data_IF_771888466011
#
_entry.id   IF_771888466011
#
_cell.length_a   1.000
_cell.length_b   1.000
_cell.length_c   1.000
_cell.angle_alpha   90.00
_cell.angle_beta   90.00
_cell.angle_gamma   90.00
#
_symmetry.space_group_name_H-M   'P 1'
#
loop_
_entity.id
_entity.type
_entity.pdbx_description
1 polymer ?
#
# COMPACT_ATOMS: atom_id res chain seq x y z
N UNK A 1 23.31 60.65 -10.18
CA UNK A 1 23.88 60.36 -9.24
C UNK A 1 24.48 59.14 -9.60
N UNK A 2 25.59 58.74 -10.66
CA UNK A 2 26.68 59.04 -10.71
C UNK A 2 27.60 58.32 -9.36
N UNK A 3 28.24 57.58 -10.10
CA UNK A 3 29.74 57.24 -10.81
C UNK A 3 30.00 55.58 -10.86
N UNK A 4 30.27 55.47 -11.47
CA UNK A 4 31.54 54.66 -11.96
C UNK A 4 32.28 53.50 -10.84
N UNK A 5 32.96 52.26 -11.96
CA UNK A 5 34.04 52.18 -12.38
C UNK A 5 34.09 51.17 -12.86
N UNK A 6 34.83 50.72 -14.62
CA UNK A 6 35.69 49.71 -15.07
C UNK A 6 36.57 49.72 -14.97
N UNK A 7 37.23 48.43 -14.94
CA UNK A 7 38.84 48.22 -14.88
C UNK A 7 38.67 46.74 -16.14
N UNK A 8 39.46 47.40 -17.40
CA UNK A 8 39.72 46.36 -18.43
C UNK A 8 41.01 45.97 -18.02
N UNK A 9 41.64 44.79 -18.58
CA UNK A 9 42.12 44.15 -19.74
C UNK A 9 42.32 42.38 -19.90
N UNK A 10 42.27 41.93 -20.91
CA UNK A 10 42.82 40.65 -21.07
C UNK A 10 44.65 40.33 -20.82
N UNK A 11 45.30 39.18 -20.42
CA UNK A 11 46.62 38.51 -21.52
C UNK A 11 46.05 36.79 -21.26
N UNK A 12 46.28 36.36 -22.32
CA UNK A 12 46.26 34.84 -22.92
C UNK A 12 47.66 34.38 -22.17
N UNK A 13 47.58 33.34 -21.82
CA UNK A 13 48.78 32.41 -21.66
C UNK A 13 48.34 30.87 -21.91
N UNK A 14 48.26 30.26 -22.84
CA UNK A 14 48.47 28.67 -23.44
C UNK A 14 49.69 28.31 -22.26
N UNK A 15 50.21 27.52 -21.41
CA UNK A 15 51.31 26.60 -21.10
C UNK A 15 50.59 25.21 -21.43
N UNK A 16 51.26 24.38 -22.36
CA UNK A 16 50.99 23.11 -22.25
C UNK A 16 51.78 22.02 -21.98
N UNK A 17 51.16 21.30 -21.30
CA UNK A 17 52.38 19.52 -20.62
C UNK A 17 52.47 19.50 -19.44
N UNK A 18 51.80 18.62 -18.20
CA UNK A 18 52.59 17.24 -18.72
C UNK A 18 51.20 16.63 -17.82
N UNK A 19 51.00 15.50 -18.30
CA UNK A 19 50.28 14.34 -17.86
C UNK A 19 51.10 13.64 -17.03
N UNK A 20 50.95 12.85 -15.71
CA UNK A 20 51.61 11.92 -15.13
C UNK A 20 51.03 10.77 -15.68
N UNK A 21 51.34 9.79 -16.19
CA UNK A 21 51.11 8.13 -16.38
C UNK A 21 50.82 7.65 -14.78
N UNK A 22 49.39 7.83 -14.79
CA UNK A 22 49.76 6.88 -13.38
C UNK A 22 48.71 5.48 -13.52
N UNK A 23 49.99 4.06 -12.94
CA UNK A 23 49.78 2.73 -13.43
C UNK A 23 48.79 2.15 -12.61
N UNK A 24 48.18 1.08 -13.28
CA UNK A 24 47.10 0.40 -12.91
C UNK A 24 47.02 0.22 -10.79
N UNK A 25 45.83 0.04 -10.76
CA UNK A 25 45.48 -1.05 -9.76
C UNK A 25 44.07 -1.41 -10.41
N UNK A 26 43.62 -2.39 -10.81
CA UNK A 26 42.07 -3.22 -10.98
C UNK A 26 41.77 -3.74 -9.71
N UNK A 27 40.52 -3.07 -9.38
CA UNK A 27 39.97 -3.39 -7.85
C UNK A 27 38.56 -3.97 -8.41
N UNK A 28 38.21 -4.68 -8.94
CA UNK A 28 36.89 -5.39 -8.63
C UNK A 28 35.93 -4.99 -7.63
N UNK A 29 35.44 -4.14 -7.19
CA UNK A 29 34.27 -4.07 -6.87
C UNK A 29 32.92 -5.01 -7.07
N UNK A 30 33.09 -6.16 -7.51
CA UNK A 30 31.74 -6.77 -7.79
C UNK A 30 30.64 -6.69 -6.71
N UNK A 31 29.90 -5.23 -7.29
CA UNK A 31 28.39 -5.20 -6.18
C UNK A 31 28.01 -6.10 -6.80
N UNK A 32 27.78 -7.30 -6.52
CA UNK A 32 26.44 -8.05 -6.61
C UNK A 32 25.09 -7.33 -6.56
N UNK A 33 24.86 -6.40 -7.08
CA UNK A 33 23.19 -6.12 -7.25
C UNK A 33 22.73 -7.11 -7.86
N UNK A 34 22.10 -8.06 -6.78
CA UNK A 34 21.30 -9.06 -6.97
C UNK A 34 20.28 -8.42 -7.60
N UNK A 35 19.75 -7.88 -8.95
CA UNK A 35 18.89 -7.99 -9.37
C UNK A 35 17.45 -9.25 -9.00
N UNK A 36 17.18 -9.63 -8.44
CA UNK A 36 16.26 -10.41 -7.80
C UNK A 36 15.22 -9.71 -8.90
N UNK A 37 15.28 -10.04 -10.21
CA UNK A 37 14.11 -10.18 -11.01
C UNK A 37 13.58 -11.76 -11.15
N UNK A 38 13.13 -12.17 -9.36
CA UNK A 38 12.16 -12.83 -9.50
C UNK A 38 11.02 -13.20 -10.33
N UNK A 39 11.13 -13.56 -11.46
CA UNK A 39 9.81 -14.06 -12.12
C UNK A 39 9.09 -14.43 -11.03
N UNK A 40 7.66 -14.21 -10.48
CA UNK A 40 6.90 -14.01 -9.19
C UNK A 40 6.55 -15.84 -9.81
N UNK A 41 7.00 -16.31 -8.93
CA UNK A 41 6.72 -17.57 -8.84
C UNK A 41 5.21 -17.30 -8.45
N UNK A 42 3.55 -17.88 -9.54
CA UNK A 42 2.52 -17.77 -9.10
C UNK A 42 2.34 -18.36 -7.79
N UNK A 43 2.38 -17.10 -6.64
CA UNK A 43 2.27 -17.48 -5.44
C UNK A 43 0.71 -18.57 -5.12
N UNK A 44 0.85 -19.61 -4.68
CA UNK A 44 -0.07 -20.53 -4.35
C UNK A 44 -1.53 -20.36 -3.66
N UNK A 45 -2.30 -19.59 -3.91
CA UNK A 45 -3.11 -18.75 -3.20
C UNK A 45 -3.83 -19.64 -2.36
N UNK A 46 -3.67 -20.01 -0.96
CA UNK A 46 -4.51 -20.44 -0.04
C UNK A 46 -5.63 -20.69 -0.24
N UNK A 47 -6.30 -21.85 -0.30
CA UNK A 47 -7.98 -21.98 -0.85
C UNK A 47 -8.76 -21.40 0.54
N UNK A 48 -8.41 -21.53 1.64
CA UNK A 48 -9.04 -21.41 2.99
C UNK A 48 -8.86 -19.43 2.80
N UNK A 49 -7.68 -18.38 2.88
CA UNK A 49 -7.74 -17.59 2.77
C UNK A 49 -8.37 -17.22 1.86
N UNK A 50 -8.67 -17.46 0.34
CA UNK A 50 -9.28 -16.90 -0.55
C UNK A 50 -11.41 -17.17 0.09
N UNK A 51 -11.23 -17.99 0.59
CA UNK A 51 -12.63 -18.21 1.05
C UNK A 51 -12.72 -17.04 2.30
N UNK A 52 -12.05 -17.13 3.10
CA UNK A 52 -12.19 -15.79 4.00
C UNK A 52 -12.02 -14.89 3.65
N UNK A 53 -11.84 -14.20 2.75
CA UNK A 53 -11.35 -12.82 2.03
C UNK A 53 -12.39 -12.52 1.10
N UNK A 54 -12.70 -13.93 0.43
CA UNK A 54 -14.13 -13.76 -0.20
C UNK A 54 -15.54 -13.56 -0.05
N UNK A 55 -15.68 -14.48 1.55
CA UNK A 55 -16.66 -13.94 2.16
C UNK A 55 -16.76 -12.88 2.80
N UNK A 56 -15.68 -12.52 3.52
CA UNK A 56 -15.36 -10.64 4.25
C UNK A 56 -15.79 -9.69 2.92
N UNK A 57 -14.98 -9.87 2.03
CA UNK A 57 -15.00 -8.70 0.51
C UNK A 57 -16.97 -8.80 0.71
N UNK A 58 -17.75 -9.64 0.27
CA UNK A 58 -18.97 -10.07 -0.20
C UNK A 58 -19.92 -9.40 1.02
N UNK A 59 -19.91 -9.66 2.29
CA UNK A 59 -20.37 -9.06 3.05
C UNK A 59 -20.31 -7.60 3.60
N UNK A 60 -19.21 -7.19 3.45
CA UNK A 60 -18.30 -5.56 3.78
C UNK A 60 -18.83 -4.72 2.86
N UNK A 61 -18.70 -5.65 1.33
CA UNK A 61 -18.81 -4.67 0.30
C UNK A 61 -19.42 -5.16 -0.98
N UNK A 62 -20.04 -5.89 -1.28
CA UNK A 62 -20.61 -5.96 -2.48
C UNK A 62 -20.89 -5.23 -3.26
N UNK A 63 -22.14 -4.20 -2.50
CA UNK A 63 -22.77 -3.15 -2.99
C UNK A 63 -21.90 -2.01 -3.48
N UNK A 64 -20.46 -2.28 -3.53
CA UNK A 64 -19.64 -1.28 -4.14
C UNK A 64 -18.85 -1.59 -5.62
N UNK A 65 -17.87 -0.65 -6.12
CA UNK A 65 -17.45 -1.05 -7.42
C UNK A 65 -16.42 -1.37 -7.06
N UNK A 66 -15.55 -1.94 -7.95
CA UNK A 66 -14.20 -3.13 -8.03
C UNK A 66 -13.33 -2.38 -6.77
N UNK A 67 -12.70 -0.96 -7.35
CA UNK A 67 -12.08 0.09 -6.39
C UNK A 67 -12.58 -0.50 -4.90
N UNK A 68 -13.85 -0.21 -4.11
CA UNK A 68 -14.42 -0.39 -3.05
C UNK A 68 -13.83 -1.70 -2.53
N UNK A 69 -14.15 -2.88 -3.19
CA UNK A 69 -13.92 -4.07 -2.51
C UNK A 69 -12.50 -4.21 -2.45
N UNK A 70 -11.46 -3.48 -3.67
CA UNK A 70 -9.90 -3.82 -3.58
C UNK A 70 -9.83 -3.17 -2.00
N UNK A 71 -10.67 -1.98 -2.13
CA UNK A 71 -10.01 -1.16 -0.57
C UNK A 71 -10.27 -1.61 0.61
N UNK A 72 -11.35 -2.46 0.62
CA UNK A 72 -11.61 -3.32 2.32
C UNK A 72 -10.45 -4.33 2.09
N UNK A 73 -10.28 -5.11 0.67
CA UNK A 73 -9.55 -6.49 0.95
C UNK A 73 -7.89 -5.48 1.01
N UNK A 74 -7.01 -4.81 0.73
CA UNK A 74 -6.17 -3.75 1.11
C UNK A 74 -6.41 -3.53 2.81
N UNK A 75 -7.13 -3.07 3.30
CA UNK A 75 -7.43 -3.09 4.67
C UNK A 75 -7.49 -4.41 5.10
N UNK A 76 -8.05 -5.60 4.80
CA UNK A 76 -7.63 -7.16 5.90
C UNK A 76 -6.45 -7.08 5.69
N UNK A 77 -5.56 -7.34 4.61
CA UNK A 77 -4.33 -8.04 4.45
C UNK A 77 -3.32 -7.03 5.14
N UNK A 78 -4.01 -5.25 4.81
CA UNK A 78 -2.83 -4.05 6.18
C UNK A 78 -2.93 -4.74 7.36
N UNK A 79 -3.79 -5.21 8.36
CA UNK A 79 -4.05 -6.02 9.12
C UNK A 79 -3.12 -6.66 9.20
N UNK A 80 -2.96 -8.29 8.48
CA UNK A 80 -2.26 -9.46 8.02
C UNK A 80 -1.25 -9.02 8.84
N UNK A 81 -0.27 -7.81 7.94
CA UNK A 81 0.98 -7.21 7.71
C UNK A 81 1.49 -6.86 8.89
N UNK A 82 0.60 -5.57 9.70
CA UNK A 82 0.44 -5.17 11.35
C UNK A 82 0.64 -5.90 12.23
N UNK A 83 1.70 -5.46 13.45
CA UNK A 83 1.82 -6.22 14.48
C UNK A 83 0.79 -6.85 15.51
N UNK A 84 0.13 -5.88 15.83
CA UNK A 84 -1.55 -5.72 16.29
C UNK A 84 -2.26 -6.84 15.55
N UNK A 85 -2.31 -7.53 15.05
CA UNK A 85 -3.63 -8.38 13.93
C UNK A 85 -3.34 -9.39 14.22
N UNK A 86 -3.77 -10.34 14.30
CA UNK A 86 -3.19 -11.59 13.29
C UNK A 86 -2.84 -11.92 11.94
N UNK A 87 -1.55 -13.23 12.00
CA UNK A 87 -1.15 -13.24 10.79
C UNK A 87 -1.36 -13.72 9.99
N UNK A 88 -2.60 -14.04 9.62
CA UNK A 88 -3.55 -14.59 8.53
C UNK A 88 -4.84 -14.04 8.44
N UNK A 89 -5.14 -14.19 7.38
CA UNK A 89 -6.34 -13.52 6.80
C UNK A 89 -7.70 -14.18 7.63
N UNK A 90 -7.87 -15.53 7.54
CA UNK A 90 -8.91 -15.79 8.80
C UNK A 90 -8.78 -15.28 9.54
N UNK A 91 -7.28 -15.19 10.47
CA UNK A 91 -7.28 -15.02 11.28
C UNK A 91 -8.27 -13.38 11.32
N UNK A 92 -7.72 -12.33 11.17
CA UNK A 92 -8.06 -11.25 10.58
C UNK A 92 -9.84 -11.47 10.45
N UNK A 93 -10.07 -11.66 9.61
CA UNK A 93 -11.85 -11.73 9.43
C UNK A 93 -12.53 -12.40 10.01
N UNK A 94 -11.72 -13.34 11.40
CA UNK A 94 -12.44 -14.20 12.68
C UNK A 94 -12.45 -13.56 13.97
N UNK A 95 -11.90 -12.34 13.99
CA UNK A 95 -11.86 -11.63 15.25
C UNK A 95 -13.21 -11.28 15.69
N UNK A 96 -13.44 -11.57 16.96
CA UNK A 96 -14.87 -11.29 17.73
C UNK A 96 -15.00 -9.92 17.30
N UNK A 97 -16.02 -9.52 16.81
CA UNK A 97 -16.82 -8.02 16.37
C UNK A 97 -16.65 -7.63 14.90
N UNK A 98 -15.46 -8.47 14.67
CA UNK A 98 -15.08 -8.04 13.40
C UNK A 98 -15.67 -8.90 12.46
N UNK A 99 -16.41 -8.08 11.11
CA UNK A 99 -16.57 -8.89 9.75
C UNK A 99 -18.29 -10.02 10.20
N UNK A 100 -19.00 -9.85 10.81
CA UNK A 100 -19.52 -10.91 11.98
C UNK A 100 -20.78 -11.35 10.56
N UNK A 101 -20.73 -12.58 10.16
CA UNK A 101 -21.67 -12.75 8.82
C UNK A 101 -22.00 -14.33 8.91
N UNK A 102 -21.58 -14.68 10.41
CA UNK A 102 -21.43 -16.21 10.28
C UNK A 102 -22.41 -17.37 9.96
N UNK A 103 -24.09 -16.63 10.13
CA UNK A 103 -25.14 -17.16 9.72
C UNK A 103 -26.13 -16.57 8.81
N UNK A 104 -25.13 -15.99 7.90
CA UNK A 104 -26.10 -15.07 6.79
C UNK A 104 -25.37 -16.30 5.59
N UNK A 105 -27.21 -15.79 4.50
CA UNK A 105 -26.32 -16.77 3.32
C UNK A 105 -25.54 -16.14 2.21
N UNK A 106 -24.64 -16.45 1.18
CA UNK A 106 -24.80 -15.83 0.65
C UNK A 106 -25.93 -16.09 -0.66
N UNK A 107 -26.46 -14.60 -1.44
CA UNK A 107 -27.70 -14.43 -2.03
C UNK A 107 -27.37 -14.34 -3.24
N UNK A 108 -26.48 -13.91 -3.84
CA UNK A 108 -25.82 -12.94 -4.66
C UNK A 108 -24.76 -13.50 -5.43
N UNK A 109 -24.87 -14.58 -6.22
CA UNK A 109 -23.73 -14.89 -6.82
C UNK A 109 -23.00 -14.63 -7.63
N UNK A 110 -23.57 -13.85 -8.50
CA UNK A 110 -22.62 -12.81 -9.31
C UNK A 110 -21.98 -11.58 -8.59
N UNK A 111 -22.79 -11.32 -7.38
CA UNK A 111 -21.93 -10.51 -6.56
C UNK A 111 -20.48 -11.15 -5.61
N UNK A 112 -20.66 -12.81 -5.86
CA UNK A 112 -20.09 -12.76 -4.71
C UNK A 112 -18.81 -13.68 -5.46
N UNK A 113 -19.07 -13.83 -6.79
CA UNK A 113 -18.02 -14.53 -8.02
C UNK A 113 -17.34 -12.80 -8.54
N UNK A 114 -17.62 -11.88 -7.91
CA UNK A 114 -16.74 -10.45 -8.63
C UNK A 114 -15.93 -10.27 -6.88
N UNK A 115 -16.48 -10.73 -5.77
CA UNK A 115 -15.54 -10.58 -4.61
C UNK A 115 -14.57 -11.85 -4.77
N UNK A 116 -14.81 -13.00 -5.13
CA UNK A 116 -13.76 -14.07 -5.26
C UNK A 116 -12.63 -13.44 -6.07
N UNK A 117 -12.89 -13.06 -7.69
CA UNK A 117 -12.15 -12.65 -8.19
C UNK A 117 -11.16 -10.94 -7.55
N UNK A 118 -11.45 -10.41 -6.91
CA UNK A 118 -11.02 -9.39 -6.50
C UNK A 118 -10.04 -10.41 -4.99
N UNK A 119 -10.37 -10.78 -4.40
CA UNK A 119 -9.66 -11.39 -3.09
C UNK A 119 -8.59 -12.39 -3.81
N UNK A 120 -9.00 -13.01 -5.01
CA UNK A 120 -8.03 -13.84 -5.42
C UNK A 120 -6.95 -12.66 -6.36
N UNK A 121 -6.91 -12.32 -6.82
CA UNK A 121 -6.30 -10.61 -7.16
C UNK A 121 -4.87 -9.93 -6.28
N UNK A 122 -5.78 -9.70 -5.11
CA UNK A 122 -5.54 -9.21 -3.94
C UNK A 122 -4.00 -10.24 -3.77
N UNK A 123 -4.64 -11.64 -2.97
CA UNK A 123 -3.84 -13.08 -2.57
C UNK A 123 -2.46 -12.94 -3.15
N UNK A 124 -2.75 -12.53 -4.38
CA UNK A 124 -2.00 -12.98 -5.32
C UNK A 124 -0.73 -11.69 -5.62
N UNK A 125 -0.72 -10.56 -4.68
CA UNK A 125 0.35 -9.69 -4.50
C UNK A 125 -0.60 -8.32 -5.62
N UNK A 126 -1.86 -8.35 -5.99
CA UNK A 126 -2.14 -7.19 -6.39
C UNK A 126 -2.03 -6.02 -5.71
N UNK A 127 -2.16 -4.96 -6.35
CA UNK A 127 -1.77 -3.50 -5.69
C UNK A 127 -1.94 -2.57 -4.55
N UNK A 128 -1.88 -2.05 -3.23
CA UNK A 128 -2.15 -1.84 -2.12
C UNK A 128 -2.12 -0.53 -2.06
N UNK A 129 -2.63 0.34 -2.63
CA UNK A 129 -2.23 1.70 -2.96
C UNK A 129 -3.66 2.68 -2.77
N UNK A 130 -4.47 1.97 -2.71
CA UNK A 130 -6.09 2.58 -2.54
C UNK A 130 -6.42 3.49 -1.24
N UNK A 131 -5.87 2.90 0.23
CA UNK A 131 -6.66 3.37 1.26
C UNK A 131 -4.86 4.33 1.99
N UNK A 132 -3.81 4.62 1.74
CA UNK A 132 -2.99 4.85 2.04
C UNK A 132 -2.38 4.34 3.60
N UNK A 133 -2.69 2.88 3.37
CA UNK A 133 -2.38 2.14 4.67
C UNK A 133 -3.12 2.17 5.86
N UNK A 134 -4.51 2.19 5.16
CA UNK A 134 -5.63 1.91 6.42
C UNK A 134 -5.75 0.79 6.80
N UNK A 135 -6.12 0.64 8.36
CA UNK A 135 -6.24 -0.76 9.27
C UNK A 135 -7.78 -0.59 9.59
N UNK A 136 -8.54 0.81 9.68
CA UNK A 136 -9.66 0.80 9.81
C UNK A 136 -10.63 0.95 8.64
N UNK A 137 -12.30 0.94 8.72
CA UNK A 137 -13.29 1.34 7.74
C UNK A 137 -14.56 1.88 8.64
N UNK A 138 -15.28 2.37 8.05
CA UNK A 138 -16.79 2.10 8.26
C UNK A 138 -17.37 2.31 6.94
N UNK A 139 -18.39 1.73 6.59
CA UNK A 139 -19.30 1.87 5.62
C UNK A 139 -20.87 3.19 6.14
N UNK A 140 -21.33 3.58 4.91
CA UNK A 140 -22.25 4.45 5.48
C UNK A 140 -22.46 5.46 6.19
N UNK A 141 -23.53 5.73 6.98
CA UNK A 141 -23.61 7.13 7.92
C UNK A 141 -23.20 6.57 9.64
N UNK A 142 -23.17 5.18 9.86
CA UNK A 142 -22.31 4.85 11.30
C UNK A 142 -21.21 5.68 11.90
N UNK A 143 -21.12 5.88 13.05
CA UNK A 143 -19.71 6.73 13.57
C UNK A 143 -19.45 5.98 14.71
N UNK A 144 -18.52 5.19 14.38
CA UNK A 144 -17.99 4.33 15.37
C UNK A 144 -16.97 5.45 16.43
N UNK A 145 -17.03 5.11 17.73
CA UNK A 145 -16.30 6.15 18.55
C UNK A 145 -14.50 6.47 18.39
N UNK A 146 -14.08 5.38 17.83
CA UNK A 146 -13.02 5.29 17.33
C UNK A 146 -12.71 6.46 16.11
N UNK A 147 -13.09 6.57 15.31
CA UNK A 147 -13.23 7.08 14.03
C UNK A 147 -12.83 8.79 14.36
N UNK A 148 -13.03 9.18 15.76
CA UNK A 148 -12.89 10.58 16.12
C UNK A 148 -10.94 10.77 16.75
N UNK A 149 -10.93 9.22 16.30
CA UNK A 149 -9.99 9.37 17.24
C UNK A 149 -8.39 8.84 16.60
N UNK A 150 -8.59 8.33 15.45
CA UNK A 150 -7.71 8.18 14.06
C UNK A 150 -7.82 8.76 13.09
N UNK A 151 -6.54 9.09 12.25
CA UNK A 151 -6.50 9.77 11.26
C UNK A 151 -7.50 9.36 9.70
N UNK A 152 -8.15 10.06 9.35
CA UNK A 152 -8.87 9.71 8.37
C UNK A 152 -8.35 9.37 7.05
N UNK A 153 -8.05 8.68 6.20
CA UNK A 153 -6.85 8.77 4.91
C UNK A 153 -7.47 8.70 3.67
N UNK A 154 -8.85 8.39 4.00
CA UNK A 154 -8.84 9.02 2.26
C UNK A 154 -11.03 8.40 2.51
N UNK A 155 -11.30 8.10 1.48
CA UNK A 155 -13.36 7.73 1.23
C UNK A 155 -13.16 7.33 0.12
N UNK A 156 -13.77 5.75 -0.19
CA UNK A 156 -13.65 5.23 -1.33
C UNK A 156 -15.36 4.57 -1.41
N UNK A 157 -16.34 5.10 -2.22
CA UNK A 157 -17.50 4.59 -2.32
C UNK A 157 -18.70 4.76 -1.12
N UNK A 158 -18.96 3.99 -0.64
CA UNK A 158 -19.35 4.38 0.58
C UNK A 158 -18.87 4.52 1.96
N UNK A 159 -17.45 4.04 1.81
CA UNK A 159 -16.77 4.02 3.12
C UNK A 159 -15.75 4.42 2.87
N UNK A 160 -15.34 5.20 4.67
CA UNK A 160 -14.38 5.88 4.81
C UNK A 160 -13.17 5.17 5.77
N UNK A 161 -11.84 5.57 5.07
CA UNK A 161 -10.88 4.50 6.00
C UNK A 161 -9.97 5.40 6.18
N UNK A 162 -9.10 4.45 7.61
CA UNK A 162 -8.69 5.35 8.90
C UNK A 162 -7.11 4.55 9.35
N UNK A 163 -6.21 5.15 9.61
CA UNK A 163 -4.78 4.59 10.33
C UNK A 163 -4.86 5.16 11.63
N UNK A 164 -4.49 3.67 12.93
CA UNK A 164 -4.40 4.07 14.07
C UNK A 164 -3.03 4.48 14.49
N UNK A 165 -2.73 5.66 14.14
CA UNK A 165 -1.28 6.11 14.54
C UNK A 165 -0.89 7.47 14.70
N UNK A 166 -1.81 8.67 13.86
CA UNK A 166 -1.66 9.78 14.23
C UNK A 166 -3.13 10.22 14.77
N UNK A 167 -2.87 10.49 16.48
CA UNK A 167 -4.06 11.63 16.95
C UNK A 167 -3.86 12.46 16.13
N UNK A 168 -5.28 13.47 15.99
CA UNK A 168 -4.95 14.65 15.15
C UNK A 168 -5.36 15.16 16.41
N UNK A 169 -4.75 16.01 16.54
CA UNK A 169 -4.59 17.01 17.53
C UNK A 169 -6.38 17.65 17.71
N UNK A 170 -7.07 17.44 19.05
CA UNK A 170 -8.29 17.90 19.10
C UNK A 170 -8.28 19.01 19.32
N UNK A 171 -8.80 19.97 18.52
CA UNK A 171 -9.09 21.78 18.54
C UNK A 171 -10.29 21.60 19.78
#
# INVERSE_FOLDING_TARGET
MSTLMSWLARVSLCVALTTPAMLATSANADTKSSTKTGAAAAQKVSSTDLACLSEALYFEARGEGAKGQQAVAEVILNRVDHPRFPKSVCGVVNQKGQFTYRKTRIREQGAFSRAQKIAKAALQGGPRNLTNGATYFHAGRVKPSWSRKFERTTRIGSHTFYRSGHRIASN
#
